data_IF_026254580353
#
_entry.id   IF_026254580353
#
_cell.length_a   1.000
_cell.length_b   1.000
_cell.length_c   1.000
_cell.angle_alpha   90.00
_cell.angle_beta   90.00
_cell.angle_gamma   90.00
#
_symmetry.space_group_name_H-M   'P 1'
#
loop_
_entity.id
_entity.type
_entity.pdbx_description
1 polymer ?
#
# COMPACT_ATOMS: atom_id res chain seq x y z
N UNK A 1 11.44 35.27 2.45
CA UNK A 1 10.57 34.22 2.78
C UNK A 1 10.81 33.41 2.26
N UNK A 2 10.95 31.57 2.93
CA UNK A 2 11.33 30.56 2.96
C UNK A 2 9.92 30.18 1.44
N UNK A 3 10.69 29.65 0.51
CA UNK A 3 9.47 28.91 -0.58
C UNK A 3 9.52 27.39 -0.19
N UNK A 4 7.95 26.77 0.54
CA UNK A 4 8.26 25.60 0.80
C UNK A 4 7.66 25.25 -0.71
N UNK A 5 8.29 23.51 -1.04
CA UNK A 5 8.06 22.95 -2.11
C UNK A 5 7.36 21.38 -1.99
N UNK A 6 7.01 20.83 -2.70
CA UNK A 6 6.91 19.64 -2.32
C UNK A 6 8.25 18.27 -2.69
N UNK A 7 8.21 17.85 -1.06
CA UNK A 7 9.66 17.17 -1.22
C UNK A 7 10.01 16.48 -2.50
N UNK A 8 11.02 16.37 -2.35
CA UNK A 8 11.49 15.12 -3.61
C UNK A 8 11.00 14.12 -3.94
N UNK A 9 10.53 14.18 -4.86
CA UNK A 9 10.23 12.53 -5.35
C UNK A 9 8.75 12.55 -4.99
N UNK A 10 7.86 13.48 -4.74
CA UNK A 10 6.43 13.49 -4.62
C UNK A 10 6.11 15.09 -5.10
N UNK A 11 4.88 14.62 -5.54
CA UNK A 11 4.20 15.87 -6.38
C UNK A 11 2.40 16.08 -5.82
N UNK A 12 1.82 17.52 -6.60
CA UNK A 12 0.96 17.73 -6.55
C UNK A 12 0.13 17.22 -7.72
N UNK A 13 -1.22 16.26 -7.52
CA UNK A 13 -1.40 16.10 -8.48
C UNK A 13 -3.36 17.04 -8.98
N UNK A 14 -3.32 17.98 -9.83
CA UNK A 14 -4.13 19.25 -9.69
C UNK A 14 -5.22 19.07 -10.99
N UNK A 15 -6.27 19.61 -10.58
CA UNK A 15 -6.54 19.79 -11.98
C UNK A 15 -5.75 20.05 -13.59
N UNK A 16 -6.36 20.08 -14.77
CA UNK A 16 -7.21 19.07 -15.16
C UNK A 16 -6.95 17.12 -14.79
N UNK A 17 -5.80 17.54 -14.37
CA UNK A 17 -4.86 16.07 -14.45
C UNK A 17 -5.85 14.92 -13.27
N UNK A 18 -6.11 15.56 -11.89
CA UNK A 18 -6.84 14.85 -10.97
C UNK A 18 -8.27 14.31 -11.57
N UNK A 19 -8.61 14.69 -12.37
CA UNK A 19 -10.23 14.44 -13.04
C UNK A 19 -9.86 13.08 -14.02
N UNK A 20 -8.81 12.87 -14.52
CA UNK A 20 -8.24 11.65 -15.26
C UNK A 20 -7.69 10.49 -14.22
N UNK A 21 -7.20 10.79 -13.37
CA UNK A 21 -6.56 9.88 -11.84
C UNK A 21 -8.21 9.52 -11.13
N UNK A 22 -8.58 10.59 -10.73
CA UNK A 22 -10.13 9.91 -10.88
C UNK A 22 -11.11 8.80 -11.64
N UNK A 23 -11.21 8.89 -12.93
CA UNK A 23 -11.43 7.89 -14.07
C UNK A 23 -10.84 6.70 -13.92
N UNK A 24 -9.30 7.02 -13.89
CA UNK A 24 -8.76 5.42 -13.72
C UNK A 24 -9.16 4.82 -12.35
N UNK A 25 -9.16 5.31 -11.22
CA UNK A 25 -9.55 4.69 -9.79
C UNK A 25 -10.68 4.17 -9.93
N UNK A 26 -12.03 4.87 -10.10
CA UNK A 26 -13.67 4.58 -10.49
C UNK A 26 -13.60 3.10 -11.19
N UNK A 27 -12.59 3.22 -12.43
CA UNK A 27 -12.39 2.14 -13.65
C UNK A 27 -12.20 1.00 -12.66
N UNK A 28 -11.27 0.89 -11.65
CA UNK A 28 -9.80 -0.11 -11.25
C UNK A 28 -10.97 -0.67 -9.93
N UNK A 29 -11.92 0.40 -9.66
CA UNK A 29 -12.61 -0.38 -8.24
C UNK A 29 -13.98 -0.86 -8.90
N UNK A 30 -15.02 -0.33 -9.70
CA UNK A 30 -15.75 -0.89 -10.46
C UNK A 30 -15.38 -2.04 -10.91
N UNK A 31 -14.05 -2.58 -11.62
CA UNK A 31 -13.81 -3.79 -12.22
C UNK A 31 -13.49 -4.85 -10.79
N UNK A 32 -12.74 -4.39 -10.13
CA UNK A 32 -12.46 -5.13 -8.73
C UNK A 32 -13.94 -5.98 -7.86
N UNK A 33 -14.74 -4.64 -8.11
CA UNK A 33 -16.20 -4.90 -7.66
C UNK A 33 -16.83 -6.03 -8.27
N UNK A 34 -16.92 -5.54 -9.69
CA UNK A 34 -17.74 -6.54 -10.79
C UNK A 34 -17.18 -8.31 -10.21
N UNK A 35 -15.64 -8.46 -10.65
CA UNK A 35 -15.00 -9.95 -9.57
C UNK A 35 -15.58 -10.20 -8.33
N UNK A 36 -16.50 -9.26 -7.56
CA UNK A 36 -16.63 -9.84 -6.14
C UNK A 36 -15.59 -9.29 -5.45
N UNK A 37 -14.52 -8.37 -5.66
CA UNK A 37 -13.64 -7.88 -4.72
C UNK A 37 -14.38 -7.41 -3.63
N UNK A 38 -14.08 -7.73 -2.80
CA UNK A 38 -14.24 -6.54 -1.17
C UNK A 38 -13.32 -4.96 -0.95
N UNK A 39 -13.48 -3.45 -0.35
CA UNK A 39 -12.18 -2.93 -0.76
C UNK A 39 -11.90 -3.38 0.86
N UNK A 40 -10.82 -2.74 1.51
CA UNK A 40 -10.06 -3.00 2.19
C UNK A 40 -9.33 -1.72 2.22
N UNK A 41 -9.06 -1.19 3.57
CA UNK A 41 -8.34 0.25 3.69
C UNK A 41 -7.84 -0.20 5.06
N UNK A 42 -6.47 -0.83 4.72
CA UNK A 42 -5.63 -0.73 5.99
C UNK A 42 -4.50 0.62 6.15
N UNK A 43 -4.27 0.86 7.28
CA UNK A 43 -2.95 2.02 7.99
C UNK A 43 -2.23 2.44 6.68
N UNK A 44 -1.83 3.91 6.94
CA UNK A 44 -0.89 3.98 6.34
C UNK A 44 0.55 3.72 6.60
N UNK A 45 0.57 3.73 7.74
CA UNK A 45 1.71 3.11 8.45
C UNK A 45 1.58 1.92 9.26
N UNK A 46 2.54 1.02 10.02
CA UNK A 46 2.40 -0.36 10.33
C UNK A 46 3.57 -0.19 11.06
N UNK A 47 3.38 -1.13 11.75
CA UNK A 47 5.19 -2.00 12.61
C UNK A 47 5.79 -2.61 11.92
N UNK A 48 7.13 -1.70 11.77
CA UNK A 48 7.96 -1.96 10.64
C UNK A 48 8.70 -4.14 10.47
N UNK A 49 8.10 -4.36 11.66
CA UNK A 49 7.88 -6.01 11.47
C UNK A 49 6.89 -6.82 10.88
N UNK A 50 5.79 -5.77 10.59
CA UNK A 50 4.84 -6.19 8.86
C UNK A 50 5.64 -6.30 7.51
N UNK A 51 6.27 -5.48 7.45
CA UNK A 51 7.35 -5.77 6.09
C UNK A 51 9.12 -6.29 6.07
N UNK A 52 9.38 -6.42 7.22
CA UNK A 52 10.70 -7.18 7.80
C UNK A 52 10.27 -8.79 7.70
N UNK A 53 10.73 -9.44 6.85
CA UNK A 53 11.02 -10.64 6.72
C UNK A 53 12.20 -11.49 7.52
N UNK A 54 12.67 -11.97 8.59
CA UNK A 54 14.07 -12.65 8.95
C UNK A 54 14.89 -13.14 7.89
N UNK A 55 14.53 -13.11 6.77
CA UNK A 55 15.49 -13.69 5.57
C UNK A 55 15.38 -12.85 4.39
N UNK A 56 15.01 -11.90 4.72
CA UNK A 56 14.74 -11.12 3.20
C UNK A 56 15.72 -10.08 3.31
N UNK A 57 16.93 -9.93 2.85
CA UNK A 57 18.06 -9.56 1.89
C UNK A 57 17.37 -8.28 1.05
N UNK A 58 16.71 -8.29 0.37
CA UNK A 58 15.75 -7.28 -0.80
C UNK A 58 16.15 -5.86 -0.76
N UNK A 59 16.72 -5.33 -1.34
CA UNK A 59 17.36 -3.93 -1.02
C UNK A 59 16.04 -3.24 -0.62
N UNK A 60 14.69 -3.48 -0.92
CA UNK A 60 13.44 -2.71 -0.53
C UNK A 60 13.13 -2.45 0.83
N UNK A 61 13.54 -3.96 1.61
CA UNK A 61 13.28 -3.87 3.12
C UNK A 61 13.96 -3.31 3.80
N UNK A 62 15.67 -3.26 3.04
CA UNK A 62 16.41 -2.96 3.95
C UNK A 62 16.94 -1.06 4.08
N UNK A 63 17.13 -0.82 2.57
CA UNK A 63 17.21 0.53 2.01
C UNK A 63 16.00 1.55 1.85
N UNK A 64 15.08 1.20 0.85
CA UNK A 64 14.34 1.79 0.65
C UNK A 64 12.60 2.25 1.52
N UNK A 65 12.99 2.06 2.84
CA UNK A 65 11.70 1.91 3.50
C UNK A 65 11.82 3.34 4.45
N UNK A 66 10.64 4.28 4.39
CA UNK A 66 10.38 5.16 5.63
C UNK A 66 9.71 4.80 6.86
N UNK A 67 11.11 4.35 7.76
CA UNK A 67 11.29 3.90 9.03
C UNK A 67 11.26 5.39 10.02
N UNK A 68 10.23 5.61 11.19
CA UNK A 68 10.52 6.46 11.92
C UNK A 68 10.25 5.85 13.34
N UNK A 69 10.47 6.57 14.62
CA UNK A 69 10.46 5.70 15.78
C UNK A 69 9.50 6.92 16.75
N UNK A 70 8.66 6.31 17.55
CA UNK A 70 8.16 7.24 18.36
C UNK A 70 8.09 6.81 19.86
N UNK A 71 8.73 7.75 20.63
CA UNK A 71 9.57 7.43 22.24
C UNK A 71 10.67 6.12 22.34
N UNK A 72 11.23 6.23 21.10
CA UNK A 72 12.36 5.07 21.20
C UNK A 72 11.66 3.76 21.38
N UNK A 73 10.75 3.21 21.35
CA UNK A 73 9.94 2.11 21.71
C UNK A 73 9.26 1.46 20.63
N UNK A 74 8.54 1.89 19.91
CA UNK A 74 8.03 1.94 18.90
C UNK A 74 8.49 1.72 16.94
N UNK A 75 8.73 1.01 16.55
CA UNK A 75 9.28 1.14 15.41
C UNK A 75 8.15 1.12 13.91
N UNK A 76 7.86 2.33 13.37
CA UNK A 76 7.16 2.29 12.19
C UNK A 76 7.26 2.63 11.17
N UNK A 77 6.86 2.00 10.31
CA UNK A 77 7.20 2.14 8.79
C UNK A 77 5.74 2.80 8.04
N UNK A 78 6.13 3.87 7.03
CA UNK A 78 5.48 4.09 6.07
C UNK A 78 5.32 2.90 4.88
N UNK A 79 3.57 2.35 4.64
CA UNK A 79 3.94 1.02 3.64
C UNK A 79 4.45 1.53 2.52
N UNK A 80 5.50 0.56 2.00
CA UNK A 80 5.91 0.56 0.67
C UNK A 80 5.35 -0.23 -0.13
N UNK A 81 4.16 -0.91 0.35
CA UNK A 81 3.31 -1.99 -0.56
C UNK A 81 2.28 -1.99 0.29
N UNK A 82 0.85 -2.62 -0.40
CA UNK A 82 -0.38 -3.28 0.24
C UNK A 82 -0.52 -4.50 0.68
N UNK A 83 -0.10 -5.63 -0.07
CA UNK A 83 -0.41 -6.86 0.35
C UNK A 83 0.03 -7.14 1.76
N UNK A 84 1.72 -6.91 2.50
CA UNK A 84 1.71 -7.28 3.73
C UNK A 84 0.67 -6.55 4.80
N UNK A 85 -0.03 -5.68 4.37
CA UNK A 85 -1.13 -5.17 5.58
C UNK A 85 -2.36 -5.73 5.55
N UNK A 86 -2.25 -6.21 4.02
CA UNK A 86 -3.91 -6.86 3.84
C UNK A 86 -3.78 -8.01 4.85
N UNK A 87 -2.51 -8.97 4.92
CA UNK A 87 -2.00 -10.06 5.12
C UNK A 87 -1.91 -9.90 6.72
N UNK A 88 -1.90 -9.15 7.55
CA UNK A 88 -1.49 -8.35 8.66
C UNK A 88 -2.68 -8.73 9.11
N UNK A 89 -4.17 -7.95 7.74
CA UNK A 89 -5.31 -7.56 8.92
C UNK A 89 -6.15 -9.02 8.47
N UNK A 90 -6.08 -9.68 7.72
CA UNK A 90 -6.32 -11.33 7.45
C UNK A 90 -6.34 -11.86 8.39
N UNK A 91 -5.00 -11.97 9.34
CA UNK A 91 -4.40 -12.71 10.21
C UNK A 91 -5.26 -12.27 11.52
N UNK A 92 -5.24 -10.73 11.74
CA UNK A 92 -5.39 -10.07 13.31
C UNK A 92 -6.98 -10.59 13.04
N UNK A 93 -8.01 -10.31 12.49
CA UNK A 93 -9.65 -10.39 12.32
C UNK A 93 -9.85 -11.76 11.91
N UNK A 94 -8.98 -12.74 11.98
CA UNK A 94 -9.20 -14.10 11.81
C UNK A 94 -10.00 -14.50 10.58
N UNK A 95 -9.67 -13.47 9.00
CA UNK A 95 -10.88 -13.65 8.01
C UNK A 95 -10.73 -15.15 7.55
N UNK A 96 -9.54 -16.08 7.79
CA UNK A 96 -9.29 -17.22 7.75
C UNK A 96 -10.69 -18.64 8.47
N UNK A 97 -11.13 -17.85 9.06
CA UNK A 97 -12.37 -18.42 9.92
C UNK A 97 -13.55 -18.12 9.32
N UNK A 98 -13.79 -16.96 8.96
CA UNK A 98 -15.01 -16.95 7.92
C UNK A 98 -15.56 -17.82 6.55
N UNK A 99 -16.90 -18.04 7.06
CA UNK A 99 -17.42 -19.36 5.84
C UNK A 99 -17.12 -18.59 4.85
N UNK A 100 -17.33 -17.96 3.78
CA UNK A 100 -17.14 -17.60 2.64
C UNK A 100 -15.83 -17.42 2.36
N UNK A 101 -15.30 -18.46 1.48
CA UNK A 101 -13.76 -18.70 0.95
C UNK A 101 -13.83 -18.53 -0.26
N UNK A 102 -13.29 -17.96 -1.16
CA UNK A 102 -11.70 -17.43 -1.23
C UNK A 102 -12.16 -16.13 -0.64
N UNK A 103 -11.53 -15.42 0.62
CA UNK A 103 -12.02 -13.62 0.67
C UNK A 103 -10.77 -13.47 -0.84
N UNK A 104 -11.76 -12.24 -0.82
CA UNK A 104 -11.06 -11.46 -2.11
C UNK A 104 -11.58 -10.26 -1.56
N UNK A 105 -10.06 -9.33 -1.70
CA UNK A 105 -10.22 -8.04 -1.22
C UNK A 105 -9.31 -6.93 -2.34
N UNK A 106 -9.51 -5.54 -2.70
CA UNK A 106 -8.72 -5.10 -3.11
C UNK A 106 -8.60 -3.71 -2.33
N UNK A 107 -7.66 -2.71 -2.28
CA UNK A 107 -7.02 -1.89 -2.17
C UNK A 107 -6.36 -0.69 -2.98
N UNK A 108 -6.73 0.33 -2.89
CA UNK A 108 -6.17 1.53 -3.94
C UNK A 108 -5.91 3.21 -2.75
N UNK A 109 -4.28 3.08 -2.97
CA UNK A 109 -3.90 3.82 -1.97
C UNK A 109 -2.53 4.37 -1.95
N UNK A 110 -1.73 5.37 -1.66
CA UNK A 110 -0.43 5.84 -1.31
C UNK A 110 0.29 5.02 -1.19
N UNK A 111 1.34 4.34 -1.45
CA UNK A 111 2.45 3.46 -1.08
C UNK A 111 3.95 4.57 -1.02
N UNK A 112 5.22 4.21 -0.08
CA UNK A 112 6.09 5.30 -0.06
C UNK A 112 6.92 4.32 0.21
N UNK A 113 8.46 4.47 -0.73
CA UNK A 113 9.65 4.46 -1.31
C UNK A 113 10.69 5.26 -1.11
N UNK A 114 12.06 5.15 -0.71
CA UNK A 114 12.65 5.88 -0.46
C UNK A 114 13.83 5.56 -1.43
N UNK A 115 13.23 5.44 -2.88
CA UNK A 115 13.86 5.47 -3.76
C UNK A 115 14.65 6.64 -4.81
N UNK A 116 15.69 6.19 -5.27
CA UNK A 116 15.98 7.54 -6.23
C UNK A 116 15.06 7.63 -7.21
N UNK A 117 14.40 9.22 -7.34
CA UNK A 117 13.64 9.72 -8.21
C UNK A 117 13.74 9.83 -9.35
N UNK A 118 12.67 9.11 -10.66
CA UNK A 118 13.57 9.17 -12.11
C UNK A 118 12.00 9.55 -12.40
N UNK A 119 12.02 9.81 -13.72
CA UNK A 119 10.72 9.46 -14.50
C UNK A 119 10.08 8.26 -14.34
N UNK A 120 8.51 8.55 -14.00
CA UNK A 120 7.52 7.29 -13.45
C UNK A 120 8.18 6.55 -12.11
N UNK A 121 9.35 7.18 -11.71
CA UNK A 121 9.42 6.60 -9.89
C UNK A 121 9.63 7.61 -9.03
N UNK A 122 8.10 7.72 -7.85
CA UNK A 122 7.95 8.39 -7.41
C UNK A 122 8.78 7.77 -5.80
N UNK A 123 8.59 8.87 -4.71
CA UNK A 123 8.88 8.51 -3.21
C UNK A 123 7.25 8.23 -2.92
N UNK A 124 6.44 8.75 -3.17
CA UNK A 124 4.79 8.32 -2.95
C UNK A 124 4.20 8.17 -4.32
N UNK A 125 3.50 7.11 -4.36
CA UNK A 125 2.90 6.88 -5.45
C UNK A 125 1.54 6.08 -5.20
N UNK A 126 0.74 5.76 -5.87
CA UNK A 126 -0.52 4.94 -5.32
C UNK A 126 -0.09 3.88 -6.45
N UNK A 127 -1.35 2.62 -5.56
CA UNK A 127 -1.00 1.56 -6.16
C UNK A 127 -1.98 0.57 -5.75
N UNK A 128 -2.99 0.04 -7.05
CA UNK A 128 -4.20 -1.01 -6.73
C UNK A 128 -3.69 -2.35 -6.75
N UNK A 129 -3.98 -3.03 -6.15
CA UNK A 129 -3.94 -4.51 -5.74
C UNK A 129 -5.36 -5.20 -5.64
N UNK A 130 -5.26 -6.15 -5.71
CA UNK A 130 -6.18 -7.29 -5.38
C UNK A 130 -5.54 -8.30 -4.65
N UNK A 131 -5.82 -8.82 -3.92
CA UNK A 131 -5.83 -10.27 -2.95
C UNK A 131 -7.03 -11.33 -2.62
N UNK A 132 -6.10 -12.70 -3.48
CA UNK A 132 -7.06 -13.30 -3.49
C UNK A 132 -6.82 -14.68 -2.52
N UNK A 133 -7.52 -14.86 -1.11
CA UNK A 133 -6.50 -15.35 0.03
C UNK A 133 -7.89 -16.69 0.53
N UNK A 134 -6.91 -18.05 0.56
CA UNK A 134 -7.63 -18.92 0.38
C UNK A 134 -8.54 -19.64 -0.62
N UNK A 135 -7.79 -19.32 -1.99
CA UNK A 135 -8.09 -20.36 -2.70
C UNK A 135 -7.38 -21.62 -2.88
N UNK A 136 -8.29 -22.72 -3.58
CA UNK A 136 -7.54 -23.99 -3.24
C UNK A 136 -6.96 -24.15 -5.17
N UNK A 137 -6.96 -23.24 -5.53
CA UNK A 137 -6.29 -23.45 -7.29
C UNK A 137 -6.04 -22.00 -7.80
N UNK A 138 -5.25 -21.46 -8.57
CA UNK A 138 -5.24 -20.04 -9.09
C UNK A 138 -6.65 -20.43 -10.04
#
# INVERSE_FOLDING_TARGET
MKDYRCPRGTQDILPPESSKWQKVEMIMQSLAQYYGYQKIDTPIFEDTGVFKRENDSSDMVNKEMYTFSINSVDSLTLRPEGTAGVIRSYVQNKMYALPDQPIKLYYLGPMFRYERPQKGRYRQFNQFGIECIGAKSP
#
